data_IF_943050879611
#
_entry.id   IF_943050879611
#
_cell.length_a   1.000
_cell.length_b   1.000
_cell.length_c   1.000
_cell.angle_alpha   90.00
_cell.angle_beta   90.00
_cell.angle_gamma   90.00
#
_symmetry.space_group_name_H-M   'P 1'
#
loop_
_entity.id
_entity.type
_entity.pdbx_description
1 polymer ?
#
# COMPACT_ATOMS: atom_id res chain seq x y z
N UNK A 1 -25.08 5.31 4.23
CA UNK A 1 -24.42 5.06 3.08
C UNK A 1 -25.09 3.82 2.58
N UNK A 2 -25.89 3.84 1.50
CA UNK A 2 -25.87 2.49 0.78
C UNK A 2 -25.10 1.25 0.56
N UNK A 3 -24.97 -0.04 1.34
CA UNK A 3 -24.08 -0.84 1.30
C UNK A 3 -23.63 -1.18 -0.44
N UNK A 4 -22.67 -1.73 -0.92
CA UNK A 4 -22.98 -2.33 -2.43
C UNK A 4 -23.32 -3.80 -2.15
N UNK A 5 -24.25 -4.22 -3.48
CA UNK A 5 -24.86 -5.29 -3.78
C UNK A 5 -23.21 -6.90 -3.34
N UNK A 6 -23.13 -7.68 -2.95
CA UNK A 6 -22.13 -8.88 -3.22
C UNK A 6 -21.97 -8.86 -4.58
N UNK A 7 -20.56 -9.06 -4.75
CA UNK A 7 -20.43 -9.47 -5.67
C UNK A 7 -20.16 -7.59 -6.79
N UNK A 8 -20.27 -6.58 -6.33
CA UNK A 8 -20.46 -5.37 -7.39
C UNK A 8 -18.88 -5.04 -7.27
N UNK A 9 -18.10 -4.77 -8.38
CA UNK A 9 -17.02 -4.03 -8.30
C UNK A 9 -17.23 -3.13 -7.62
N UNK A 10 -15.68 -2.71 -7.20
CA UNK A 10 -15.18 -1.82 -6.12
C UNK A 10 -14.11 -1.39 -6.08
N UNK A 11 -13.68 -0.22 -5.99
CA UNK A 11 -12.49 0.00 -5.71
C UNK A 11 -11.57 0.17 -4.26
N UNK A 12 -10.76 -0.29 -3.75
CA UNK A 12 -9.78 -0.11 -2.49
C UNK A 12 -9.51 0.62 -2.21
N UNK A 13 -9.49 2.24 -1.44
CA UNK A 13 -8.63 2.99 -1.25
C UNK A 13 -8.22 2.91 0.30
N UNK A 14 -7.13 3.53 0.24
CA UNK A 14 -6.50 3.52 1.03
C UNK A 14 -5.10 4.53 1.59
N UNK A 15 -5.61 5.23 2.65
CA UNK A 15 -4.68 6.69 2.85
C UNK A 15 -3.34 6.30 2.57
N UNK A 16 -1.88 6.69 2.86
CA UNK A 16 -1.00 6.18 2.75
C UNK A 16 -0.41 5.95 4.16
N UNK A 17 -0.37 5.98 5.02
CA UNK A 17 -0.45 6.09 6.23
C UNK A 17 -0.93 4.29 6.88
N UNK A 18 -2.57 4.12 5.85
CA UNK A 18 -2.83 2.90 6.44
C UNK A 18 -2.53 1.75 5.66
N UNK A 19 -1.52 1.99 5.28
CA UNK A 19 -0.65 0.85 4.47
C UNK A 19 0.61 0.92 5.58
N UNK A 20 1.31 -0.48 5.73
CA UNK A 20 2.27 -0.68 6.43
C UNK A 20 3.49 -2.20 5.49
N UNK A 21 4.06 -1.93 5.62
CA UNK A 21 5.36 -3.46 5.01
C UNK A 21 4.74 -4.18 5.91
N UNK A 22 4.18 -5.73 5.19
CA UNK A 22 3.79 -7.01 6.34
C UNK A 22 4.91 -7.50 6.60
N UNK A 23 5.08 -7.98 8.13
CA UNK A 23 5.73 -8.37 9.12
C UNK A 23 5.46 -10.30 8.72
N UNK A 24 6.16 -11.23 9.43
CA UNK A 24 5.60 -12.90 9.84
C UNK A 24 4.06 -12.98 10.55
N UNK A 25 3.87 -11.53 11.27
CA UNK A 25 2.94 -12.02 12.12
C UNK A 25 1.10 -11.23 11.85
N UNK A 26 1.24 -10.01 10.48
CA UNK A 26 0.32 -9.82 10.17
C UNK A 26 -0.92 -10.78 9.60
N UNK A 27 -2.32 -10.56 9.62
CA UNK A 27 -3.56 -10.99 9.03
C UNK A 27 -3.31 -11.69 7.67
N UNK A 28 -4.13 -12.24 6.73
CA UNK A 28 -4.57 -12.42 5.91
C UNK A 28 -4.75 -11.06 4.73
N UNK A 29 -5.11 -9.68 5.59
CA UNK A 29 -4.88 -8.40 4.32
C UNK A 29 -4.02 -8.05 4.09
N UNK A 30 -3.23 -8.71 2.98
CA UNK A 30 -1.96 -8.56 2.80
C UNK A 30 -2.23 -8.98 1.01
N UNK A 31 -1.15 -8.09 0.34
CA UNK A 31 -0.86 -7.93 -1.02
C UNK A 31 0.64 -7.73 -1.47
N UNK A 32 1.05 -8.13 -2.76
CA UNK A 32 2.15 -7.61 -3.43
C UNK A 32 2.30 -6.52 -4.24
N UNK A 33 3.80 -5.57 -4.03
CA UNK A 33 3.84 -4.74 -5.20
C UNK A 33 5.22 -4.49 -5.29
N UNK A 34 5.67 -3.69 -6.10
CA UNK A 34 7.03 -3.70 -6.64
C UNK A 34 7.45 -1.95 -6.13
N UNK A 35 8.60 -1.73 -5.47
CA UNK A 35 9.08 -0.12 -5.06
C UNK A 35 9.30 0.61 -6.60
N UNK A 36 8.40 1.20 -6.98
CA UNK A 36 8.74 1.97 -8.29
C UNK A 36 9.67 3.23 -7.36
N UNK A 37 9.85 3.67 -6.66
CA UNK A 37 10.34 5.02 -6.24
C UNK A 37 10.30 5.15 -4.75
N UNK A 38 11.57 5.99 -4.31
CA UNK A 38 11.40 6.24 -2.85
C UNK A 38 11.74 7.36 -3.03
N UNK A 39 11.57 8.33 -1.93
CA UNK A 39 11.34 9.86 -1.78
C UNK A 39 11.46 10.46 -0.15
N UNK A 40 12.60 10.78 -0.33
CA UNK A 40 12.71 11.57 1.24
C UNK A 40 11.55 12.50 1.73
N UNK A 41 10.96 12.96 2.56
CA UNK A 41 9.76 14.36 2.75
C UNK A 41 10.22 14.77 4.84
N UNK A 42 11.27 14.61 5.05
CA UNK A 42 11.80 15.22 6.36
C UNK A 42 11.64 14.16 7.12
N UNK A 43 10.94 13.88 8.22
CA UNK A 43 10.87 13.07 8.71
C UNK A 43 10.53 11.71 8.49
N UNK A 44 9.60 11.59 7.17
CA UNK A 44 9.42 10.54 6.56
C UNK A 44 9.67 10.48 5.20
N UNK A 45 9.87 8.90 4.76
CA UNK A 45 9.95 8.13 3.72
C UNK A 45 8.72 8.26 2.92
N UNK A 46 8.54 8.53 1.61
CA UNK A 46 7.15 8.11 0.63
C UNK A 46 7.52 6.64 0.03
N UNK A 47 7.58 5.96 -0.06
CA UNK A 47 7.47 4.73 -1.11
C UNK A 47 6.27 5.07 -2.04
N UNK A 48 6.85 4.64 -3.28
CA UNK A 48 5.53 4.53 -4.86
C UNK A 48 5.92 3.20 -4.87
N UNK A 49 4.44 2.38 -4.99
CA UNK A 49 4.04 0.95 -4.81
C UNK A 49 3.66 0.68 -6.01
N UNK A 50 3.84 0.20 -7.00
CA UNK A 50 3.31 -0.47 -7.97
C UNK A 50 2.41 -1.85 -7.30
N UNK A 51 1.25 -2.18 -7.62
CA UNK A 51 0.33 -2.82 -7.39
C UNK A 51 -0.75 -3.58 -8.58
N UNK A 52 -0.69 -4.96 -8.31
CA UNK A 52 -1.28 -5.15 -9.29
C UNK A 52 -0.67 -5.57 -10.62
N UNK A 53 -1.46 -6.61 -11.96
CA UNK A 53 -0.95 -7.49 -12.57
C UNK A 53 -0.29 -5.85 -13.74
N UNK A 54 0.80 -6.41 -14.42
CA UNK A 54 1.23 -5.19 -15.41
C UNK A 54 0.46 -4.44 -16.34
N UNK A 55 -0.62 -4.69 -16.88
CA UNK A 55 -2.04 -3.64 -17.87
C UNK A 55 -2.63 -3.04 -16.76
N UNK A 56 -2.76 -3.20 -15.34
CA UNK A 56 -3.70 -3.04 -14.42
C UNK A 56 -2.98 -2.20 -13.29
N UNK A 57 -2.01 -2.31 -13.30
CA UNK A 57 -1.29 -1.60 -12.39
C UNK A 57 -1.30 -0.65 -11.44
N UNK A 58 -1.59 -0.55 -10.35
CA UNK A 58 -2.00 0.91 -9.63
C UNK A 58 -0.96 1.03 -8.68
N UNK A 59 -1.13 2.78 -8.85
CA UNK A 59 0.53 3.67 -8.20
C UNK A 59 -0.66 4.14 -6.64
N UNK A 60 0.51 2.88 -5.87
CA UNK A 60 -0.13 3.36 -4.42
C UNK A 60 1.51 4.18 -3.67
N UNK A 61 0.60 5.13 -2.89
CA UNK A 61 1.52 5.78 -1.86
C UNK A 61 1.36 5.28 -0.54
N UNK A 62 2.71 4.97 0.15
CA UNK A 62 3.28 3.94 1.33
C UNK A 62 3.72 5.25 2.28
N UNK A 63 3.76 5.58 3.29
CA UNK A 63 4.72 6.87 4.30
C UNK A 63 4.92 6.28 5.03
N UNK A 64 5.94 6.22 5.51
CA UNK A 64 7.08 5.43 6.83
C UNK A 64 7.35 6.48 7.09
N UNK A 65 7.97 6.20 8.41
CA UNK A 65 8.91 6.67 9.61
C UNK A 65 10.45 6.85 8.58
N UNK A 66 11.20 8.23 8.36
CA UNK A 66 12.75 8.10 8.26
C UNK A 66 13.08 7.68 9.36
N UNK A 67 14.31 6.55 8.62
CA UNK A 67 15.70 5.90 9.70
C UNK A 67 16.90 7.08 9.72
N UNK A 68 17.71 7.18 11.05
CA UNK A 68 18.85 7.41 10.43
C UNK A 68 19.71 7.08 9.30
N UNK A 69 19.33 5.72 9.78
CA UNK A 69 20.33 4.30 8.45
C UNK A 69 19.79 4.63 7.03
N UNK A 70 19.05 5.61 6.56
CA UNK A 70 18.17 5.85 5.59
C UNK A 70 16.88 4.21 5.47
N UNK A 71 16.65 4.50 3.94
CA UNK A 71 15.58 3.11 3.79
C UNK A 71 16.46 1.38 3.62
N UNK A 72 15.87 0.59 4.02
CA UNK A 72 16.21 -0.74 4.19
C UNK A 72 15.78 -1.23 2.57
N UNK A 73 15.03 -0.44 1.39
CA UNK A 73 14.20 -0.39 0.86
C UNK A 73 14.92 -0.27 -0.16
N UNK A 74 14.80 -0.82 -1.29
CA UNK A 74 15.02 -0.21 -3.00
C UNK A 74 14.34 -0.56 -3.96
N UNK A 75 14.31 0.47 -4.97
CA UNK A 75 13.79 0.56 -6.28
C UNK A 75 14.23 -0.71 -6.76
N UNK A 76 13.03 -1.56 -7.61
CA UNK A 76 12.62 -2.46 -7.92
C UNK A 76 12.56 -3.81 -6.94
N UNK A 77 12.52 -3.59 -5.56
CA UNK A 77 12.34 -4.79 -4.62
C UNK A 77 10.69 -4.96 -4.67
N UNK A 78 10.33 -6.22 -4.66
CA UNK A 78 9.31 -6.56 -4.63
C UNK A 78 8.84 -6.86 -3.17
N UNK A 79 7.93 -5.90 -2.41
CA UNK A 79 7.77 -6.06 -1.17
C UNK A 79 5.73 -6.49 -1.01
N UNK A 80 6.20 -6.89 0.52
CA UNK A 80 4.14 -7.47 1.07
C UNK A 80 4.05 -6.06 1.70
N UNK A 81 2.53 -6.03 1.36
CA UNK A 81 2.11 -4.56 2.26
C UNK A 81 0.81 -5.18 2.56
N UNK A 82 0.28 -4.56 3.64
CA UNK A 82 -0.85 -4.95 4.67
C UNK A 82 -1.49 -3.77 5.19
N UNK A 83 -2.80 -3.88 5.33
CA UNK A 83 -3.61 -2.90 5.86
C UNK A 83 -4.45 -3.75 6.83
N UNK A 84 -5.02 -2.12 8.53
CA UNK A 84 -6.31 -3.04 9.79
C UNK A 84 -7.36 -3.02 8.02
N UNK A 85 -8.59 -4.14 8.00
CA UNK A 85 -9.49 -3.48 7.79
C UNK A 85 -10.53 -2.28 7.59
N UNK A 86 -10.17 -1.83 8.94
CA UNK A 86 -10.75 -0.39 9.36
C UNK A 86 -10.26 0.36 8.75
N UNK A 87 -9.04 0.66 8.71
CA UNK A 87 -8.34 1.83 7.46
C UNK A 87 -8.67 2.19 5.84
N UNK A 88 -9.21 1.13 5.48
CA UNK A 88 -9.72 0.78 3.99
C UNK A 88 -10.79 1.33 4.01
N UNK A 89 -11.78 1.75 3.16
CA UNK A 89 -12.71 2.32 2.12
C UNK A 89 -13.00 1.59 0.72
N UNK A 90 -14.18 1.08 0.71
CA UNK A 90 -14.74 0.13 -0.38
C UNK A 90 -15.39 1.54 -1.17
N UNK A 91 -15.21 1.65 -2.37
CA UNK A 91 -15.69 3.06 -3.02
C UNK A 91 -16.45 2.28 -4.85
N UNK A 92 -17.84 2.25 -4.64
CA UNK A 92 -18.12 1.70 -6.00
C UNK A 92 -17.62 2.35 -7.02
N UNK A 93 -17.23 1.24 -8.04
CA UNK A 93 -16.31 1.44 -9.77
C UNK A 93 -17.37 2.17 -9.98
#
# INVERSE_FOLDING_TARGET
LKAAADGASAFAAFRPEALRLADANDGDNRFSGVIADLAFAGSSTVATIMAGADNAAQRLRLRMPSRIDGSILKSGETVSLCFAPHEGHLVLA
#
